data_IF_834040504825
#
_entry.id   IF_834040504825
#
_cell.length_a   1.000
_cell.length_b   1.000
_cell.length_c   1.000
_cell.angle_alpha   90.00
_cell.angle_beta   90.00
_cell.angle_gamma   90.00
#
_symmetry.space_group_name_H-M   'P 1'
#
loop_
_entity.id
_entity.type
_entity.pdbx_description
1 polymer ?
#
# COMPACT_ATOMS: atom_id res chain seq x y z
N UNK A 1 1.95 -15.02 17.48
CA UNK A 1 2.26 -14.54 16.19
C UNK A 1 1.12 -13.55 15.96
N UNK A 2 1.52 -12.58 15.41
CA UNK A 2 0.37 -11.18 14.13
C UNK A 2 -0.19 -11.28 12.98
N UNK A 3 -1.11 -12.24 12.96
CA UNK A 3 -1.51 -12.35 11.23
C UNK A 3 -1.65 -10.82 10.89
N UNK A 4 -2.15 -9.90 11.54
CA UNK A 4 -2.07 -8.91 10.32
C UNK A 4 -0.44 -7.88 10.49
N UNK A 5 0.60 -8.42 11.46
CA UNK A 5 2.08 -7.99 11.28
C UNK A 5 2.41 -8.23 10.07
N UNK A 6 1.72 -9.64 9.51
CA UNK A 6 2.44 -10.72 8.44
C UNK A 6 2.09 -10.06 7.27
N UNK A 7 0.79 -10.16 7.48
CA UNK A 7 -0.16 -9.89 6.02
C UNK A 7 0.25 -8.14 5.50
N UNK A 8 0.58 -7.17 6.78
CA UNK A 8 1.36 -6.00 6.25
C UNK A 8 3.21 -5.83 5.94
N UNK A 9 3.78 -6.58 6.33
CA UNK A 9 5.12 -7.33 5.95
C UNK A 9 4.98 -7.26 4.43
N UNK A 10 4.02 -8.50 4.19
CA UNK A 10 3.87 -9.32 2.91
C UNK A 10 3.24 -7.70 1.68
N UNK A 11 2.67 -7.01 2.29
CA UNK A 11 1.89 -5.94 1.41
C UNK A 11 2.92 -5.26 1.28
N UNK A 12 3.65 -4.58 2.02
CA UNK A 12 5.29 -3.38 2.04
C UNK A 12 5.89 -4.14 1.18
N UNK A 13 6.35 -6.14 0.98
CA UNK A 13 7.23 -6.02 0.25
C UNK A 13 6.70 -6.03 -0.94
N UNK A 14 5.37 -6.53 -0.91
CA UNK A 14 5.08 -6.50 -2.66
C UNK A 14 4.91 -4.92 -3.35
N UNK A 15 4.65 -4.20 -2.91
CA UNK A 15 5.08 -2.67 -2.95
C UNK A 15 6.55 -2.52 -3.48
N UNK A 16 7.56 -2.90 -2.08
CA UNK A 16 8.75 -2.68 -2.93
C UNK A 16 9.41 -3.34 -4.03
N UNK A 17 9.28 -4.04 -4.05
CA UNK A 17 8.99 -5.17 -5.10
C UNK A 17 8.64 -4.23 -6.87
N UNK A 18 7.51 -4.03 -6.86
CA UNK A 18 6.82 -3.07 -7.96
C UNK A 18 7.45 -2.15 -8.07
N UNK A 19 7.23 -1.24 -6.69
CA UNK A 19 8.03 0.20 -7.14
C UNK A 19 9.77 0.42 -6.99
N UNK A 20 10.57 -0.59 -6.88
CA UNK A 20 11.42 -0.26 -6.50
C UNK A 20 11.94 0.13 -5.23
N UNK A 21 11.31 0.90 -4.68
CA UNK A 21 11.75 1.94 -3.48
C UNK A 21 11.70 1.45 -2.29
N UNK A 22 12.76 1.33 -1.08
CA UNK A 22 13.07 0.52 -0.28
C UNK A 22 11.85 0.85 0.66
N UNK A 23 11.44 0.55 1.90
CA UNK A 23 10.67 0.74 2.75
C UNK A 23 10.77 1.75 3.43
N UNK A 24 11.90 2.31 3.65
CA UNK A 24 12.08 3.31 4.57
C UNK A 24 11.86 4.43 3.37
N UNK A 25 11.80 4.76 2.62
CA UNK A 25 11.54 5.82 1.53
C UNK A 25 10.18 5.62 0.62
N UNK A 26 9.93 4.60 1.22
CA UNK A 26 8.24 4.70 0.87
C UNK A 26 7.50 5.68 2.02
N UNK A 27 8.11 4.81 3.49
CA UNK A 27 7.52 5.75 4.61
C UNK A 27 7.41 7.02 4.78
N UNK A 28 9.38 7.39 4.39
CA UNK A 28 9.67 8.50 5.00
C UNK A 28 10.07 9.57 3.76
N UNK A 29 10.11 9.44 2.62
CA UNK A 29 10.70 10.15 2.02
C UNK A 29 9.62 11.12 0.62
N UNK A 30 10.11 12.59 0.34
CA UNK A 30 8.92 13.32 0.13
C UNK A 30 9.15 13.42 -1.54
N UNK A 31 9.86 12.04 -2.01
CA UNK A 31 10.18 12.26 -3.29
C UNK A 31 8.63 11.51 -4.04
N UNK A 32 8.82 12.41 -5.23
CA UNK A 32 6.87 11.87 -5.78
C UNK A 32 6.27 10.69 -5.90
N UNK A 33 7.83 9.89 -6.27
CA UNK A 33 7.23 8.31 -6.18
C UNK A 33 7.14 7.83 -5.03
N UNK A 34 7.94 8.07 -4.09
CA UNK A 34 7.77 7.67 -2.59
C UNK A 34 6.44 7.91 -2.40
N UNK A 35 6.15 9.49 -2.78
CA UNK A 35 4.85 9.57 -1.87
C UNK A 35 3.43 8.41 -2.39
N UNK A 36 3.69 8.57 -3.24
CA UNK A 36 3.02 7.78 -4.61
C UNK A 36 2.65 5.91 -4.35
N UNK A 37 4.21 5.66 -3.60
CA UNK A 37 4.05 4.10 -3.45
C UNK A 37 3.44 3.87 -1.98
N UNK A 38 3.65 5.32 -1.03
CA UNK A 38 3.51 4.93 0.24
C UNK A 38 1.41 4.88 0.37
N UNK A 39 1.41 5.74 -0.46
CA UNK A 39 -0.54 5.75 -1.12
C UNK A 39 -1.17 4.50 -1.60
N UNK A 40 -0.11 3.77 -2.43
CA UNK A 40 -0.34 2.68 -3.06
C UNK A 40 -0.81 1.71 -1.68
N UNK A 41 0.39 1.85 -0.68
CA UNK A 41 0.29 0.82 0.32
C UNK A 41 -0.71 1.17 0.91
N UNK A 42 -1.15 2.26 1.53
CA UNK A 42 -2.16 2.71 2.07
C UNK A 42 -3.22 2.08 1.70
N UNK A 43 -3.61 2.49 0.67
CA UNK A 43 -5.10 2.51 -0.04
C UNK A 43 -5.37 0.51 0.03
N UNK A 44 -4.02 0.14 -0.32
CA UNK A 44 -4.51 -1.37 -0.15
C UNK A 44 -4.40 -2.42 0.67
N UNK A 45 -3.76 -1.72 1.86
CA UNK A 45 -3.80 -2.28 3.47
C UNK A 45 -5.57 -2.11 3.89
N UNK A 46 -6.39 -0.93 3.41
CA UNK A 46 -7.19 -0.96 3.42
C UNK A 46 -8.63 -1.65 2.99
N UNK A 47 -8.22 -2.12 1.55
CA UNK A 47 -8.79 -2.58 1.09
C UNK A 47 -8.74 -4.53 1.76
N UNK A 48 -7.63 -4.30 2.59
CA UNK A 48 -7.30 -5.79 3.14
C UNK A 48 -8.15 -5.91 4.61
N UNK A 49 -8.98 -4.53 4.61
CA UNK A 49 -9.52 -4.99 6.24
C UNK A 49 -8.53 -4.80 6.83
N UNK A 50 -8.09 -3.58 6.69
CA UNK A 50 -6.74 -2.67 7.99
C UNK A 50 -7.35 -1.68 8.30
N UNK A 51 -8.15 -1.33 9.68
CA UNK A 51 -8.52 -0.01 9.80
C UNK A 51 -7.36 1.32 10.00
N UNK A 52 -8.26 2.49 9.51
CA UNK A 52 -7.21 3.61 9.29
C UNK A 52 -6.46 3.84 10.71
N UNK A 53 -6.71 3.55 12.57
CA UNK A 53 -5.70 4.10 13.49
C UNK A 53 -4.57 2.37 13.17
N UNK A 54 -5.00 1.43 12.78
CA UNK A 54 -3.92 0.32 12.39
C UNK A 54 -3.41 0.83 11.44
N UNK A 55 -3.29 1.27 10.44
CA UNK A 55 -2.88 1.73 9.17
C UNK A 55 -1.63 2.39 9.74
N UNK A 56 -2.08 3.70 10.47
CA UNK A 56 -1.34 4.54 11.20
C UNK A 56 -0.63 4.29 12.16
N UNK A 57 -0.92 3.28 12.70
CA UNK A 57 0.18 2.91 13.73
C UNK A 57 1.39 1.68 13.27
N UNK A 58 0.65 0.97 12.43
CA UNK A 58 1.80 0.19 11.02
C UNK A 58 2.98 0.96 10.77
N UNK A 59 2.33 2.15 10.03
CA UNK A 59 2.96 3.03 9.15
C UNK A 59 3.89 4.43 9.63
N UNK A 60 3.23 4.56 10.86
CA UNK A 60 4.46 5.69 11.38
C UNK A 60 3.13 7.09 11.41
N UNK A 61 2.13 7.01 10.07
CA UNK A 61 1.06 8.10 9.78
C UNK A 61 0.49 8.59 10.52
N UNK A 62 0.04 9.53 10.81
CA UNK A 62 -1.10 10.13 11.61
C UNK A 62 -2.62 9.72 11.15
N UNK A 63 -3.47 9.39 11.98
CA UNK A 63 -5.14 8.51 11.57
C UNK A 63 -5.36 9.85 10.51
N UNK A 64 -5.70 11.08 10.92
CA UNK A 64 -5.99 12.21 9.80
C UNK A 64 -5.45 11.68 8.60
N UNK A 65 -3.94 11.47 8.18
CA UNK A 65 -3.43 11.67 6.90
C UNK A 65 -3.73 10.40 6.37
N UNK A 66 -4.13 9.06 7.01
CA UNK A 66 -4.03 7.94 6.45
C UNK A 66 -5.59 8.00 5.53
N UNK A 67 -6.77 8.52 6.28
CA UNK A 67 -7.97 9.14 6.13
C UNK A 67 -7.98 9.68 4.97
N UNK A 68 -7.56 10.77 4.87
CA UNK A 68 -6.94 11.96 3.55
C UNK A 68 -6.51 10.92 2.47
N UNK A 69 -5.64 10.12 2.49
CA UNK A 69 -4.75 8.89 1.43
C UNK A 69 -6.29 8.04 0.72
N UNK A 70 -6.92 7.44 1.64
CA UNK A 70 -7.65 6.47 1.32
C UNK A 70 -8.67 7.37 0.21
N UNK A 71 -9.50 8.42 1.26
CA UNK A 71 -10.52 9.05 0.66
C UNK A 71 -10.04 9.86 -0.76
N UNK A 72 -8.77 9.87 -1.01
CA UNK A 72 -8.48 10.66 -2.46
C UNK A 72 -7.29 10.03 -3.45
N UNK A 73 -7.68 8.60 -3.12
CA UNK A 73 -6.51 8.15 -3.48
C UNK A 73 -7.34 7.56 -4.94
N UNK A 74 -8.46 7.87 -5.21
CA UNK A 74 -8.87 7.66 -6.63
C UNK A 74 -8.36 9.03 -7.60
N UNK A 75 -8.47 9.90 -7.23
CA UNK A 75 -8.17 10.84 -7.99
C UNK A 75 -6.25 10.90 -8.21
N UNK A 76 -5.77 10.38 -7.54
CA UNK A 76 -4.06 10.04 -7.53
C UNK A 76 -3.91 9.03 -8.45
N UNK A 77 -4.60 7.56 -8.54
CA UNK A 77 -4.70 6.67 -9.47
C UNK A 77 -5.07 7.39 -11.27
N UNK A 78 -5.53 8.24 -11.23
CA UNK A 78 -5.61 9.13 -12.50
C UNK A 78 -4.57 9.13 -13.40
N UNK A 79 -3.36 8.70 -13.10
CA UNK A 79 -1.75 9.42 -13.01
C UNK A 79 -1.44 8.05 -13.47
N UNK A 80 -1.42 7.57 -14.90
CA UNK A 80 -0.71 6.49 -15.17
C UNK A 80 -0.13 5.59 -14.72
N UNK A 81 1.28 6.11 -14.14
CA UNK A 81 2.27 5.22 -13.68
C UNK A 81 1.67 4.93 -11.82
N UNK A 82 0.87 5.48 -11.71
CA UNK A 82 0.49 5.62 -10.41
C UNK A 82 -0.75 4.49 -10.42
N UNK A 83 -1.36 4.12 -11.42
CA UNK A 83 -2.81 2.78 -11.59
C UNK A 83 -1.66 2.09 -12.05
N UNK A 84 -1.28 1.90 -12.77
CA UNK A 84 -0.13 0.70 -13.32
C UNK A 84 0.36 0.17 -11.94
N UNK A 85 1.30 1.06 -11.48
CA UNK A 85 1.86 0.04 -9.78
C UNK A 85 0.79 -0.06 -9.44
N UNK A 86 -0.06 0.36 -9.20
CA UNK A 86 -1.43 0.16 -8.48
C UNK A 86 -2.00 -1.04 -8.69
N UNK A 87 -2.08 -1.23 -9.91
CA UNK A 87 -2.55 -2.54 -10.62
C UNK A 87 -1.82 -3.62 -10.80
N UNK A 88 -0.31 -3.45 -10.55
CA UNK A 88 0.36 -5.06 -10.41
C UNK A 88 0.34 -4.68 -8.76
N UNK A 89 0.48 -4.04 -8.06
CA UNK A 89 0.06 -4.31 -6.50
C UNK A 89 -0.82 -5.20 -6.24
N UNK A 90 -1.87 -4.96 -6.55
CA UNK A 90 -3.11 -5.37 -6.64
C UNK A 90 -2.89 -7.12 -6.91
N UNK A 91 -2.48 -6.60 -8.18
CA UNK A 91 -2.85 -8.68 -8.63
C UNK A 91 -1.68 -8.94 -7.74
N UNK A 92 -0.77 -9.16 -7.45
CA UNK A 92 0.06 -9.77 -6.70
C UNK A 92 -0.63 -9.64 -4.77
N UNK A 93 -0.72 -9.20 -4.46
CA UNK A 93 -1.48 -9.16 -3.31
C UNK A 93 -3.05 -10.22 -3.17
N UNK A 94 -3.67 -9.53 -4.15
CA UNK A 94 -5.03 -10.05 -4.18
C UNK A 94 -5.14 -11.40 -4.77
N UNK A 95 -4.37 -11.61 -6.45
CA UNK A 95 -4.76 -13.03 -6.70
C UNK A 95 -3.76 -14.00 -6.71
N UNK A 96 -3.16 -14.18 -5.60
CA UNK A 96 -2.52 -14.96 -5.30
C UNK A 96 -3.05 -16.49 -4.59
N UNK A 97 -4.20 -15.77 -4.05
CA UNK A 97 -5.34 -16.82 -3.72
C UNK A 97 -6.39 -17.53 -4.92
N UNK A 98 -6.31 -17.02 -6.32
CA UNK A 98 -6.43 -17.71 -7.05
C UNK A 98 -5.59 -18.37 -7.70
N UNK A 99 -4.39 -18.70 -7.36
CA UNK A 99 -3.25 -19.59 -8.11
C UNK A 99 -3.15 -20.53 -7.17
N UNK A 100 -3.63 -20.29 -5.66
CA UNK A 100 -3.43 -21.78 -4.83
C UNK A 100 -4.90 -22.72 -5.30
N UNK A 101 -5.86 -21.85 -5.85
CA UNK A 101 -6.69 -23.32 -6.54
C UNK A 101 -6.39 -24.07 -7.09
N UNK A 102 -5.53 -22.87 -8.09
CA UNK A 102 -5.49 -23.53 -9.29
C UNK A 102 -5.06 -25.17 -9.93
#
# INVERSE_FOLDING_TARGET
MNTMIEMYDRIMSVVEEVTGISKDKILTSNCEECVDARHILVYILGNRSFSDNKIAELTGLIRPGVCIIRNNFKYRRKRYFVNLNYERVYAKVFDSKEKVKG
#
